data_IF_170638183274
#
_entry.id   IF_170638183274
#
_cell.length_a   1.000
_cell.length_b   1.000
_cell.length_c   1.000
_cell.angle_alpha   90.00
_cell.angle_beta   90.00
_cell.angle_gamma   90.00
#
_symmetry.space_group_name_H-M   'P 1'
#
loop_
_entity.id
_entity.type
_entity.pdbx_description
1 polymer ?
#
# COMPACT_ATOMS: atom_id res chain seq x y z
N UNK A 1 12.90 -8.94 9.10
CA UNK A 1 13.22 -7.12 9.01
C UNK A 1 13.33 -7.04 10.75
N UNK A 2 14.76 -6.59 11.20
CA UNK A 2 14.84 -6.38 12.70
C UNK A 2 14.42 -5.53 13.11
N UNK A 3 12.96 -5.50 14.41
CA UNK A 3 12.44 -4.07 14.94
C UNK A 3 13.08 -3.00 15.24
N UNK A 4 13.35 -1.77 15.09
CA UNK A 4 14.39 -0.70 15.52
C UNK A 4 14.24 -0.95 17.34
N UNK A 5 15.52 -1.20 17.53
CA UNK A 5 15.69 -1.14 19.51
C UNK A 5 14.75 -0.37 19.80
N UNK A 6 13.81 -0.22 20.52
CA UNK A 6 13.09 0.69 20.82
C UNK A 6 13.74 1.01 22.35
N UNK A 7 14.05 2.32 22.60
CA UNK A 7 14.95 2.36 23.56
C UNK A 7 13.71 3.42 24.77
N UNK A 8 13.55 2.30 25.13
CA UNK A 8 12.46 2.83 26.54
C UNK A 8 12.67 3.90 27.69
N UNK A 9 14.51 3.94 27.34
CA UNK A 9 15.24 5.16 28.48
C UNK A 9 14.58 6.74 27.82
N UNK A 10 14.59 6.78 26.99
CA UNK A 10 14.33 8.27 26.39
C UNK A 10 12.71 8.43 26.34
N UNK A 11 11.76 7.51 25.84
CA UNK A 11 10.35 7.49 26.93
C UNK A 11 10.05 7.99 27.42
N UNK A 12 10.90 7.50 28.78
CA UNK A 12 10.16 7.96 29.92
C UNK A 12 11.10 9.01 30.61
N UNK A 13 12.09 9.93 29.80
CA UNK A 13 12.57 10.67 30.21
C UNK A 13 11.42 11.95 29.58
N UNK A 14 10.85 11.36 28.73
CA UNK A 14 9.62 12.63 27.82
C UNK A 14 8.49 12.70 28.33
N UNK A 15 8.16 11.98 29.69
CA UNK A 15 6.84 12.34 30.58
C UNK A 15 6.01 12.91 31.51
N UNK A 16 5.04 14.16 30.81
CA UNK A 16 4.62 14.86 31.29
C UNK A 16 4.96 15.57 32.82
N UNK A 17 4.58 14.43 33.55
CA UNK A 17 4.71 14.50 34.65
C UNK A 17 6.72 14.89 35.29
N UNK A 18 7.36 14.61 34.91
CA UNK A 18 8.92 15.27 34.79
C UNK A 18 9.37 16.43 34.73
N UNK A 19 8.51 16.50 33.29
CA UNK A 19 8.94 18.01 33.23
C UNK A 19 8.37 18.96 34.29
N UNK A 20 7.12 18.96 34.59
CA UNK A 20 6.38 20.26 35.59
C UNK A 20 6.67 19.65 36.98
N UNK A 21 7.31 18.72 37.52
CA UNK A 21 8.34 18.47 38.64
C UNK A 21 9.59 19.11 38.52
N UNK A 22 10.72 18.93 37.53
CA UNK A 22 11.45 19.80 37.16
C UNK A 22 11.17 21.32 36.98
N UNK A 23 10.30 21.92 36.88
CA UNK A 23 10.39 23.11 36.03
C UNK A 23 9.78 23.58 37.48
N UNK A 24 9.00 22.72 39.15
CA UNK A 24 8.88 22.94 40.12
C UNK A 24 10.22 23.07 40.51
N UNK A 25 11.25 22.36 41.15
CA UNK A 25 12.61 22.24 41.51
C UNK A 25 13.34 23.24 41.18
N UNK A 26 13.43 23.57 39.49
CA UNK A 26 13.83 24.54 39.38
C UNK A 26 13.43 26.16 39.63
N UNK A 27 12.33 26.02 40.18
CA UNK A 27 11.73 27.51 40.75
C UNK A 27 11.59 27.41 42.21
N UNK A 28 12.26 26.16 42.77
CA UNK A 28 12.47 26.07 44.61
C UNK A 28 14.05 26.66 44.34
N UNK A 29 14.84 26.03 43.48
CA UNK A 29 16.03 26.12 43.62
C UNK A 29 16.69 27.42 43.80
N UNK A 30 16.02 28.57 42.30
CA UNK A 30 15.92 29.87 42.75
C UNK A 30 15.41 30.83 43.82
N UNK A 31 14.17 30.58 44.02
CA UNK A 31 13.84 31.00 45.83
C UNK A 31 14.79 30.49 46.44
N UNK A 32 15.54 29.56 46.77
CA UNK A 32 16.33 28.73 47.94
C UNK A 32 17.67 29.73 47.77
N UNK A 33 17.99 30.11 46.35
CA UNK A 33 19.71 30.52 45.89
C UNK A 33 20.80 29.22 46.28
N UNK A 34 20.00 28.46 46.50
CA UNK A 34 20.61 26.59 46.66
C UNK A 34 20.38 25.79 45.81
N UNK A 35 21.74 24.94 45.11
CA UNK A 35 21.33 24.18 44.25
C UNK A 35 21.47 22.74 44.86
N UNK A 36 21.24 22.64 46.46
CA UNK A 36 20.37 21.29 46.70
C UNK A 36 19.19 20.53 45.94
N UNK A 37 18.34 21.72 46.36
CA UNK A 37 16.77 20.84 45.44
C UNK A 37 17.07 20.39 43.87
N UNK A 38 17.91 21.31 43.09
CA UNK A 38 18.37 20.48 41.53
C UNK A 38 19.20 19.27 41.87
N UNK A 39 20.02 18.74 43.23
CA UNK A 39 20.76 17.54 43.41
C UNK A 39 20.25 16.50 43.51
N UNK A 40 19.10 17.00 44.59
CA UNK A 40 18.54 16.45 44.88
C UNK A 40 17.22 15.31 44.15
N UNK A 41 16.50 16.38 42.96
CA UNK A 41 15.79 16.28 41.72
C UNK A 41 16.80 15.03 40.74
N UNK A 42 18.01 15.32 40.18
CA UNK A 42 18.94 14.78 39.69
C UNK A 42 19.39 13.16 40.54
N UNK A 43 19.17 13.18 41.41
CA UNK A 43 19.00 11.73 42.80
C UNK A 43 17.80 10.91 42.30
N UNK A 44 17.07 11.63 41.95
CA UNK A 44 15.11 10.98 42.42
C UNK A 44 14.97 10.76 40.66
N UNK A 45 15.56 11.23 40.34
CA UNK A 45 14.90 11.20 38.63
C UNK A 45 16.20 9.96 38.37
N UNK A 46 17.39 10.07 38.52
CA UNK A 46 18.43 8.43 38.30
C UNK A 46 17.97 7.22 38.88
N UNK A 47 17.20 7.66 39.69
CA UNK A 47 16.58 6.58 40.81
C UNK A 47 15.19 5.95 39.77
N UNK A 48 14.57 6.66 39.60
CA UNK A 48 13.33 6.67 38.58
C UNK A 48 13.77 6.27 37.48
N UNK A 49 14.94 6.55 36.81
CA UNK A 49 14.84 6.04 35.31
C UNK A 49 15.61 4.59 35.69
N UNK A 50 16.25 4.21 36.55
CA UNK A 50 16.87 2.67 36.94
C UNK A 50 15.86 1.66 37.29
N UNK A 51 14.50 2.32 37.90
CA UNK A 51 13.58 1.08 38.06
C UNK A 51 12.31 1.14 37.35
N UNK A 52 11.59 2.24 36.67
CA UNK A 52 10.65 2.55 35.67
C UNK A 52 10.55 1.27 34.16
N UNK A 53 11.95 1.80 33.12
CA UNK A 53 11.59 0.59 32.51
C UNK A 53 11.50 -0.83 32.59
N UNK A 54 11.97 -1.16 33.06
CA UNK A 54 12.14 -2.49 34.15
C UNK A 54 10.53 -3.18 34.50
N UNK A 55 9.58 -2.26 34.56
CA UNK A 55 7.98 -2.48 35.00
C UNK A 55 7.16 -2.45 33.70
N UNK A 56 6.63 -4.15 33.98
CA UNK A 56 5.34 -4.45 32.94
C UNK A 56 4.44 -3.77 32.49
N UNK A 57 4.04 -2.67 33.50
CA UNK A 57 2.96 -1.78 33.36
C UNK A 57 3.25 -0.67 32.61
N UNK A 58 4.40 -0.20 32.79
CA UNK A 58 5.77 1.16 31.80
C UNK A 58 5.29 0.74 30.79
N UNK A 59 6.03 -0.78 30.66
CA UNK A 59 6.13 -1.73 28.96
C UNK A 59 4.86 -1.60 27.74
N UNK A 60 3.81 -2.29 29.03
CA UNK A 60 2.55 -2.47 28.15
C UNK A 60 1.90 -1.15 27.95
N UNK A 61 1.73 0.20 28.67
CA UNK A 61 1.03 1.36 28.25
C UNK A 61 2.17 2.16 27.15
N UNK A 62 3.49 2.01 27.42
CA UNK A 62 4.40 2.48 26.07
C UNK A 62 3.72 1.57 24.66
N UNK A 63 3.58 0.20 24.88
CA UNK A 63 3.66 -0.73 23.56
C UNK A 63 1.74 -0.07 23.37
N UNK A 64 0.67 0.01 24.41
CA UNK A 64 -0.44 0.40 23.82
C UNK A 64 -0.64 1.36 23.06
N UNK A 65 0.27 2.72 23.82
CA UNK A 65 0.35 3.74 22.88
C UNK A 65 0.50 4.10 21.73
N UNK A 66 2.09 3.07 21.22
CA UNK A 66 2.30 3.24 20.18
C UNK A 66 1.57 1.37 19.30
N UNK A 67 1.20 1.33 19.98
CA UNK A 67 -0.05 0.02 18.68
C UNK A 67 -0.98 0.87 18.14
N UNK A 68 -1.14 1.88 19.15
CA UNK A 68 -2.48 3.27 19.01
C UNK A 68 -2.09 4.12 17.96
N UNK A 69 -1.08 4.87 18.07
CA UNK A 69 -0.02 5.14 16.66
C UNK A 69 0.22 4.30 15.95
N UNK A 70 0.65 3.53 15.58
CA UNK A 70 1.08 2.48 14.23
C UNK A 70 -0.54 2.32 13.84
N UNK A 71 -1.51 2.17 14.53
CA UNK A 71 -2.62 2.25 13.91
C UNK A 71 -3.32 3.72 13.41
N UNK A 72 -3.04 4.16 13.84
CA UNK A 72 -3.32 6.03 13.73
C UNK A 72 -2.97 5.86 12.21
N UNK A 73 -1.78 5.56 12.03
CA UNK A 73 -0.59 5.93 10.75
C UNK A 73 -1.07 5.19 10.19
N UNK A 74 -1.37 3.87 10.03
CA UNK A 74 -1.43 2.85 8.95
C UNK A 74 -3.16 3.28 8.80
N UNK A 75 -4.13 3.75 9.53
CA UNK A 75 -5.52 4.30 8.93
C UNK A 75 -5.10 5.58 8.07
N UNK A 76 -4.27 6.88 8.72
CA UNK A 76 -3.94 7.78 7.47
C UNK A 76 -2.96 7.30 6.29
N UNK A 77 -2.49 6.34 5.85
CA UNK A 77 -2.03 5.12 5.12
C UNK A 77 -3.06 5.12 4.05
N UNK A 78 -3.66 4.53 4.79
CA UNK A 78 -5.41 4.01 3.91
C UNK A 78 -6.41 5.10 2.90
N UNK A 79 -6.27 6.23 3.95
CA UNK A 79 -7.15 6.99 3.83
C UNK A 79 -6.65 7.77 2.85
N UNK A 80 -4.97 8.20 2.56
CA UNK A 80 -4.46 9.35 1.32
C UNK A 80 -4.59 8.04 0.24
N UNK A 81 -4.55 7.03 0.49
CA UNK A 81 -4.65 6.21 -0.46
C UNK A 81 -5.96 6.18 -1.37
N UNK A 82 -6.97 6.24 -0.51
CA UNK A 82 -8.18 6.53 -0.74
C UNK A 82 -7.85 7.83 -1.56
N UNK A 83 -7.74 8.91 -1.12
CA UNK A 83 -7.84 9.93 -1.70
C UNK A 83 -7.29 10.36 -2.94
N UNK A 84 -6.42 9.69 -3.42
CA UNK A 84 -6.00 9.20 -4.64
C UNK A 84 -6.82 8.32 -5.55
N UNK A 85 -7.51 7.75 -5.17
CA UNK A 85 -8.49 7.36 -6.26
C UNK A 85 -9.69 7.86 -7.20
N UNK A 86 -10.10 8.00 -8.21
CA UNK A 86 -11.06 8.96 -8.58
C UNK A 86 -12.51 8.51 -7.72
N UNK A 87 -13.21 9.70 -8.44
CA UNK A 87 -14.39 10.04 -7.29
C UNK A 87 -15.29 8.51 -7.10
N UNK A 88 -15.74 8.08 -8.67
CA UNK A 88 -16.45 6.96 -9.03
C UNK A 88 -16.00 5.96 -8.71
N UNK A 89 -14.62 5.67 -8.37
CA UNK A 89 -14.04 3.99 -7.18
C UNK A 89 -13.87 4.37 -5.90
N UNK A 90 -13.66 5.71 -5.46
CA UNK A 90 -14.35 5.81 -4.08
C UNK A 90 -15.37 5.61 -3.55
N UNK A 91 -16.42 5.90 -4.37
CA UNK A 91 -17.92 5.64 -3.80
C UNK A 91 -18.24 4.35 -3.96
N UNK A 92 -17.64 3.48 -5.18
CA UNK A 92 -17.56 2.02 -4.88
C UNK A 92 -17.16 1.32 -3.88
N UNK A 93 -16.08 1.54 -3.35
CA UNK A 93 -15.29 1.55 -2.48
C UNK A 93 -15.77 1.56 -1.11
N UNK A 94 -16.71 2.87 -0.86
CA UNK A 94 -17.22 2.90 0.25
C UNK A 94 -18.73 2.07 0.07
N UNK A 95 -19.42 2.33 -0.72
CA UNK A 95 -20.38 1.13 -0.78
C UNK A 95 -20.16 -0.34 -0.69
N UNK A 96 -19.05 -1.23 -0.94
CA UNK A 96 -18.17 -2.41 -0.84
C UNK A 96 -18.02 -2.12 0.77
N UNK A 97 -18.01 -1.38 1.16
CA UNK A 97 -17.52 -0.79 2.59
C UNK A 97 -18.27 -0.89 4.12
N UNK A 98 -19.53 -0.22 3.28
CA UNK A 98 -20.97 -0.61 3.82
C UNK A 98 -21.47 -1.79 4.12
N UNK A 99 -21.26 -2.40 2.79
CA UNK A 99 -22.03 -3.88 2.55
C UNK A 99 -21.61 -4.62 3.41
N UNK A 100 -19.86 -4.32 3.61
CA UNK A 100 -19.48 -5.74 4.77
C UNK A 100 -19.92 -5.01 6.22
N UNK A 101 -19.65 -4.25 6.45
CA UNK A 101 -20.26 -3.40 8.08
C UNK A 101 -21.47 -4.38 7.82
N UNK A 102 -22.52 -3.50 7.20
CA UNK A 102 -23.92 -4.37 7.15
C UNK A 102 -24.18 -5.82 7.70
N UNK A 103 -23.10 -6.38 6.65
CA UNK A 103 -22.97 -8.23 7.00
C UNK A 103 -22.80 -8.56 8.23
N UNK A 104 -21.48 -7.52 8.68
CA UNK A 104 -21.03 -8.02 10.30
C UNK A 104 -22.39 -7.72 10.84
N UNK A 105 -22.40 -6.26 11.21
CA UNK A 105 -24.01 -6.65 12.05
C UNK A 105 -24.84 -7.21 12.27
N UNK A 106 -25.40 -8.04 10.88
CA UNK A 106 -26.46 -8.95 10.85
C UNK A 106 -25.61 -10.18 11.35
N UNK A 107 -24.44 -10.26 11.27
CA UNK A 107 -23.74 -11.53 12.09
C UNK A 107 -23.75 -11.86 14.01
N UNK A 108 -23.87 -10.91 14.25
CA UNK A 108 -23.30 -10.14 15.54
C UNK A 108 -24.24 -11.77 16.89
N UNK A 109 -24.95 -12.17 16.21
CA UNK A 109 -25.52 -13.05 17.04
C UNK A 109 -25.15 -14.18 17.24
N UNK A 110 -24.08 -14.52 16.93
CA UNK A 110 -23.22 -15.82 16.67
C UNK A 110 -21.63 -15.93 17.60
N UNK A 111 -21.31 -16.58 17.83
CA UNK A 111 -19.90 -17.09 19.22
C UNK A 111 -18.74 -16.16 18.88
N UNK A 112 -18.02 -15.74 19.73
CA UNK A 112 -16.85 -14.74 19.59
C UNK A 112 -16.03 -14.98 18.86
N UNK A 113 -15.40 -16.54 18.80
CA UNK A 113 -14.53 -16.98 18.15
C UNK A 113 -15.05 -17.30 16.73
N UNK A 114 -16.26 -17.30 15.82
CA UNK A 114 -16.30 -16.61 14.65
C UNK A 114 -16.27 -15.31 13.86
N UNK A 115 -16.27 -14.59 14.33
CA UNK A 115 -16.59 -12.99 14.12
C UNK A 115 -15.21 -13.00 14.47
N UNK A 116 -14.26 -13.55 14.92
CA UNK A 116 -12.72 -12.20 14.84
C UNK A 116 -11.85 -13.39 13.62
N UNK A 117 -12.52 -14.74 13.26
CA UNK A 117 -12.05 -14.77 11.99
C UNK A 117 -12.44 -14.10 10.36
N UNK A 118 -14.06 -13.86 10.87
CA UNK A 118 -14.19 -12.70 9.99
C UNK A 118 -13.91 -11.58 9.51
N UNK A 119 -13.45 -10.98 10.61
CA UNK A 119 -12.48 -9.60 10.86
C UNK A 119 -11.64 -9.23 10.33
N UNK A 120 -11.04 -10.63 10.21
CA UNK A 120 -9.46 -10.74 9.70
C UNK A 120 -9.44 -10.66 8.27
N UNK A 121 -10.48 -11.26 7.51
CA UNK A 121 -10.83 -11.84 6.29
C UNK A 121 -11.61 -10.69 5.34
N UNK A 122 -12.17 -9.69 6.53
CA UNK A 122 -12.63 -8.39 5.91
C UNK A 122 -12.02 -7.68 5.54
N UNK A 123 -10.82 -7.21 6.83
CA UNK A 123 -9.78 -6.22 6.90
C UNK A 123 -8.79 -6.49 5.58
N UNK A 124 -8.10 -8.33 5.00
CA UNK A 124 -7.48 -8.49 4.33
C UNK A 124 -8.16 -8.14 2.89
N UNK A 125 -9.38 -8.45 2.88
CA UNK A 125 -9.97 -8.11 1.19
C UNK A 125 -10.61 -6.29 1.45
N UNK A 126 -10.06 -6.01 2.46
CA UNK A 126 -10.27 -4.40 1.91
C UNK A 126 -9.07 -3.76 1.43
N UNK A 127 -7.89 -4.19 1.63
CA UNK A 127 -6.19 -3.71 1.56
C UNK A 127 -6.89 -4.65 -0.09
N UNK A 128 -6.42 -5.36 -0.57
CA UNK A 128 -6.41 -6.08 -1.47
C UNK A 128 -7.29 -5.74 -2.85
N UNK A 129 -8.57 -5.31 -2.51
CA UNK A 129 -9.56 -4.47 -2.96
C UNK A 129 -9.24 -3.31 -3.57
N UNK A 130 -8.80 -2.53 -2.76
CA UNK A 130 -7.89 -1.29 -2.49
C UNK A 130 -7.04 -1.35 -3.60
N UNK A 131 -5.97 -1.87 -3.58
CA UNK A 131 -4.76 -2.34 -4.11
C UNK A 131 -5.22 -2.58 -5.85
N UNK A 132 -6.12 -3.44 -5.96
CA UNK A 132 -6.53 -3.91 -7.70
C UNK A 132 -7.43 -2.58 -7.87
N UNK A 133 -8.12 -1.94 -7.19
CA UNK A 133 -8.64 -0.66 -7.83
C UNK A 133 -7.90 0.38 -8.14
N UNK A 134 -6.46 0.50 -7.52
CA UNK A 134 -5.51 1.44 -7.90
C UNK A 134 -4.79 1.06 -9.51
N UNK A 135 -4.86 -0.40 -9.15
CA UNK A 135 -4.18 -1.11 -10.55
C UNK A 135 -4.74 -0.64 -11.19
N UNK A 136 -5.98 -0.81 -11.23
CA UNK A 136 -7.02 -0.75 -12.64
C UNK A 136 -7.06 0.92 -13.00
N UNK A 137 -7.31 1.27 -12.25
CA UNK A 137 -6.97 2.48 -12.65
C UNK A 137 -5.19 3.99 -12.93
N UNK A 138 -4.22 2.97 -12.52
CA UNK A 138 -3.41 3.16 -13.21
C UNK A 138 -2.90 2.46 -14.56
N UNK A 139 -3.46 1.57 -15.01
CA UNK A 139 -3.53 0.53 -16.56
C UNK A 139 -4.50 1.85 -17.11
N UNK A 140 -5.40 2.17 -16.32
CA UNK A 140 -6.67 3.12 -17.50
C UNK A 140 -5.72 4.13 -17.60
N UNK A 141 -5.41 4.96 -17.18
CA UNK A 141 -4.34 6.18 -17.10
C UNK A 141 -3.50 6.04 -18.10
N UNK A 142 -2.42 4.71 -17.62
CA UNK A 142 -1.91 4.14 -19.15
C UNK A 142 -2.51 4.49 -20.70
N UNK A 143 -3.27 3.76 -20.18
CA UNK A 143 -4.17 3.10 -21.69
C UNK A 143 -4.54 4.48 -22.36
N UNK A 144 -4.87 5.43 -21.61
CA UNK A 144 -5.15 6.74 -22.19
C UNK A 144 -4.24 8.06 -22.83
N UNK A 145 -2.87 7.80 -21.85
CA UNK A 145 -2.17 8.50 -22.35
C UNK A 145 -1.15 8.12 -24.10
N UNK A 146 -1.62 6.60 -24.05
CA UNK A 146 -0.60 6.27 -24.89
C UNK A 146 -1.47 5.64 -25.96
N UNK A 147 -0.98 6.51 -27.57
CA UNK A 147 -2.24 5.46 -28.56
C UNK A 147 -1.46 4.65 -29.10
N UNK A 148 -2.32 2.99 -28.66
CA UNK A 148 -1.69 1.92 -29.13
C UNK A 148 -1.66 2.45 -31.06
N UNK A 149 -2.34 2.61 -31.80
CA UNK A 149 -2.30 3.06 -33.33
C UNK A 149 -1.38 3.66 -33.47
N UNK A 150 -1.17 4.98 -32.92
CA UNK A 150 0.17 5.86 -33.14
C UNK A 150 1.69 4.84 -33.14
N UNK A 151 1.58 4.01 -32.22
CA UNK A 151 2.48 2.77 -32.19
C UNK A 151 2.88 2.29 -32.98
N UNK A 152 1.63 1.44 -32.90
CA UNK A 152 1.45 0.75 -34.62
C UNK A 152 2.56 1.43 -36.00
N UNK A 153 1.51 2.11 -36.42
CA UNK A 153 2.20 3.35 -37.20
C UNK A 153 3.59 3.34 -37.09
N UNK A 154 4.35 3.72 -36.41
CA UNK A 154 5.94 4.00 -35.88
C UNK A 154 6.43 3.04 -36.10
N UNK A 155 6.04 1.63 -35.58
CA UNK A 155 6.51 0.10 -35.77
C UNK A 155 6.43 0.19 -37.34
N UNK A 156 5.83 0.03 -38.05
CA UNK A 156 5.54 -0.08 -39.60
C UNK A 156 6.66 1.06 -40.35
N UNK A 157 6.16 2.54 -39.98
CA UNK A 157 7.49 3.74 -40.65
C UNK A 157 9.27 2.99 -40.44
N UNK A 158 9.67 2.20 -39.20
CA UNK A 158 10.52 1.85 -38.46
C UNK A 158 11.35 0.84 -39.65
N UNK A 159 10.71 -0.11 -40.03
CA UNK A 159 10.21 -1.36 -40.85
C UNK A 159 10.57 -1.11 -42.40
N UNK A 160 10.17 -0.10 -42.40
CA UNK A 160 10.28 0.27 -44.21
C UNK A 160 11.77 1.18 -44.48
N UNK A 161 12.10 1.95 -43.38
CA UNK A 161 13.23 2.32 -43.28
C UNK A 161 14.42 1.72 -43.05
N UNK A 162 14.66 0.41 -42.20
CA UNK A 162 15.06 -0.31 -42.33
C UNK A 162 15.63 -1.18 -43.52
N UNK A 163 14.21 -1.76 -44.48
CA UNK A 163 14.06 -2.11 -46.07
C UNK A 163 15.20 -0.96 -46.96
N UNK A 164 15.44 0.17 -46.37
CA UNK A 164 16.08 1.10 -47.43
C UNK A 164 17.58 1.26 -46.94
N UNK A 165 17.49 1.29 -45.68
CA UNK A 165 18.96 1.81 -44.69
C UNK A 165 20.28 1.36 -45.45
N UNK A 166 21.46 2.24 -45.33
CA UNK A 166 22.76 1.72 -45.34
C UNK A 166 22.85 0.77 -44.02
N UNK A 167 24.01 0.09 -44.69
CA UNK A 167 24.55 -0.99 -43.51
C UNK A 167 25.16 -0.13 -42.21
N UNK A 168 25.59 0.98 -41.72
CA UNK A 168 25.58 1.73 -40.81
C UNK A 168 24.47 2.22 -40.39
N UNK A 169 23.18 2.55 -40.53
CA UNK A 169 22.35 3.51 -40.12
C UNK A 169 21.03 1.91 -39.75
N UNK A 170 21.55 1.16 -40.44
CA UNK A 170 20.33 0.09 -40.38
C UNK A 170 20.35 -0.93 -38.72
N UNK A 171 21.52 -0.94 -38.27
CA UNK A 171 22.05 -1.51 -36.56
C UNK A 171 20.48 -0.65 -35.74
N UNK A 172 20.90 0.56 -36.17
CA UNK A 172 20.39 1.68 -34.78
C UNK A 172 18.98 1.60 -35.82
N UNK A 173 18.23 1.42 -36.52
CA UNK A 173 16.90 1.47 -36.49
C UNK A 173 16.48 -0.01 -36.33
N UNK A 174 17.24 -0.93 -36.47
CA UNK A 174 16.87 -2.66 -35.95
C UNK A 174 17.17 -1.93 -33.75
N UNK A 175 17.54 -2.23 -33.51
CA UNK A 175 17.42 -1.44 -32.24
C UNK A 175 16.30 -0.69 -31.51
N UNK A 176 16.18 0.26 -32.42
CA UNK A 176 14.88 1.04 -32.14
C UNK A 176 13.25 0.42 -32.55
N UNK A 177 13.17 -0.37 -33.66
CA UNK A 177 12.24 -1.42 -34.27
C UNK A 177 12.31 -2.20 -32.58
N UNK A 178 12.96 -2.99 -32.25
CA UNK A 178 13.19 -4.01 -31.14
C UNK A 178 12.17 -3.11 -29.76
N UNK A 179 12.87 -1.99 -29.57
CA UNK A 179 12.40 -1.38 -28.57
C UNK A 179 10.82 -0.50 -28.43
N UNK A 180 10.31 -0.43 -30.02
CA UNK A 180 9.12 0.03 -30.11
C UNK A 180 7.78 -1.38 -29.80
N UNK A 181 8.47 -2.55 -30.44
CA UNK A 181 7.57 -3.66 -30.50
C UNK A 181 7.23 -3.82 -29.14
N UNK A 182 8.24 -4.12 -28.21
CA UNK A 182 8.52 -4.27 -26.50
C UNK A 182 7.08 -3.38 -25.69
N UNK A 183 7.39 -1.87 -26.46
CA UNK A 183 6.57 -1.13 -25.85
C UNK A 183 5.17 -1.36 -25.93
N UNK A 184 4.73 -1.59 -27.84
CA UNK A 184 3.96 -2.96 -28.24
C UNK A 184 3.16 -3.43 -27.30
N UNK A 185 4.03 -4.87 -27.20
CA UNK A 185 3.71 -5.97 -26.28
C UNK A 185 3.22 -5.75 -24.53
N UNK A 186 4.12 -4.66 -24.01
CA UNK A 186 4.07 -4.01 -23.12
C UNK A 186 2.31 -3.62 -22.86
N UNK A 187 1.88 -2.25 -24.00
CA UNK A 187 0.56 -2.11 -23.71
C UNK A 187 -0.37 -2.94 -24.04
N UNK A 188 -0.32 -4.08 -24.89
CA UNK A 188 -1.11 -4.95 -24.69
C UNK A 188 -1.49 -6.00 -24.01
N UNK A 189 -0.23 -6.55 -22.63
CA UNK A 189 -0.56 -6.87 -21.65
C UNK A 189 -1.01 -6.34 -20.82
N UNK A 190 -0.82 -4.54 -20.28
CA UNK A 190 -1.69 -3.88 -19.52
C UNK A 190 -3.06 -3.37 -20.15
N UNK A 191 -3.37 -3.46 -21.27
CA UNK A 191 -4.73 -3.33 -21.58
C UNK A 191 -5.49 -5.05 -21.41
N UNK A 192 -4.82 -6.40 -21.75
CA UNK A 192 -5.65 -7.32 -21.67
C UNK A 192 -5.84 -8.09 -19.92
N UNK A 193 -4.68 -7.25 -19.25
CA UNK A 193 -4.84 -7.55 -17.52
C UNK A 193 -5.53 -6.54 -17.33
N UNK A 194 -5.73 -5.39 -17.45
CA UNK A 194 -6.69 -4.12 -16.89
C UNK A 194 -7.97 -4.69 -17.33
N UNK A 195 -8.72 -5.23 -18.05
CA UNK A 195 -9.80 -5.99 -18.81
C UNK A 195 -9.97 -6.66 -17.69
N UNK A 196 -9.44 -8.22 -17.32
CA UNK A 196 -9.37 -8.92 -16.67
C UNK A 196 -9.72 -7.87 -15.02
N UNK A 197 -8.95 -7.23 -14.20
CA UNK A 197 -8.89 -6.63 -13.14
C UNK A 197 -10.18 -6.07 -12.83
N UNK A 198 -10.94 -5.37 -14.27
CA UNK A 198 -11.88 -4.73 -14.06
C UNK A 198 -13.22 -5.59 -14.41
N UNK A 199 -12.91 -6.77 -14.86
CA UNK A 199 -14.38 -7.41 -15.27
C UNK A 199 -14.56 -8.18 -13.28
N UNK A 200 -12.78 -8.92 -12.82
CA UNK A 200 -13.21 -9.33 -11.48
C UNK A 200 -13.34 -8.48 -10.59
N UNK A 201 -12.84 -7.65 -10.30
CA UNK A 201 -13.82 -5.83 -9.57
C UNK A 201 -15.30 -6.47 -10.00
N UNK A 202 -15.97 -6.53 -10.71
CA UNK A 202 -17.44 -6.21 -10.74
C UNK A 202 -18.08 -7.47 -10.51
N UNK A 203 -17.51 -8.41 -10.77
CA UNK A 203 -18.06 -9.65 -10.13
C UNK A 203 -17.60 -9.82 -8.47
N UNK A 204 -16.40 -9.40 -7.85
CA UNK A 204 -16.33 -9.31 -6.11
C UNK A 204 -17.22 -8.56 -6.28
N UNK A 205 -17.75 -7.16 -6.85
CA UNK A 205 -18.68 -6.33 -6.28
C UNK A 205 -20.35 -6.90 -6.14
N UNK A 206 -20.76 -8.12 -7.47
CA UNK A 206 -21.88 -8.51 -7.39
C UNK A 206 -21.65 -9.85 -6.43
N UNK A 207 -20.68 -10.51 -6.24
CA UNK A 207 -20.45 -11.86 -4.92
C UNK A 207 -21.02 -11.35 -3.85
N UNK A 208 -20.44 -9.98 -3.72
CA UNK A 208 -19.82 -9.29 -2.17
C UNK A 208 -21.80 -8.80 -2.11
N UNK A 209 -22.35 -8.69 -2.90
CA UNK A 209 -24.62 -8.49 -2.69
C UNK A 209 -24.55 -9.29 -2.38
N UNK A 210 -24.42 -10.49 -3.11
CA UNK A 210 -24.93 -11.90 -3.00
C UNK A 210 -24.76 -12.47 -1.59
N UNK A 211 -23.49 -12.23 -0.98
CA UNK A 211 -23.85 -12.56 0.12
C UNK A 211 -24.26 -11.89 1.26
N UNK A 212 -24.25 -10.29 1.24
CA UNK A 212 -25.03 -9.65 1.84
C UNK A 212 -26.84 -9.94 2.06
N UNK A 213 -26.83 -10.26 0.84
CA UNK A 213 -28.29 -10.44 0.52
C UNK A 213 -29.13 -12.04 1.25
N UNK A 214 -27.49 -12.88 1.16
CA UNK A 214 -28.26 -14.02 1.74
C UNK A 214 -27.76 -14.16 3.57
N UNK A 215 -26.86 -12.87 3.87
CA UNK A 215 -27.26 -12.35 5.67
C UNK A 215 -28.57 -12.40 6.07
N UNK A 216 -28.62 -11.06 4.96
CA UNK A 216 -30.14 -11.42 5.47
C UNK A 216 -31.24 -11.75 5.47
N UNK A 217 -31.08 -13.51 4.48
CA UNK A 217 -32.20 -14.51 4.39
C UNK A 217 -31.86 -15.62 5.01
N UNK A 218 -30.91 -16.09 5.07
CA UNK A 218 -30.11 -17.14 5.63
C UNK A 218 -29.20 -17.28 7.09
N UNK A 219 -29.76 -17.00 8.74
CA UNK A 219 -28.58 -16.91 9.62
C UNK A 219 -27.72 -17.73 9.65
N UNK A 220 -27.01 -18.33 8.42
CA UNK A 220 -26.17 -19.49 8.72
C UNK A 220 -24.80 -18.62 8.54
N UNK A 221 -23.87 -18.42 9.70
CA UNK A 221 -22.72 -17.95 9.53
C UNK A 221 -21.47 -18.42 8.56
N UNK A 222 -21.49 -19.75 9.14
CA UNK A 222 -20.66 -20.62 8.18
C UNK A 222 -20.59 -20.70 6.76
N UNK A 223 -21.96 -20.50 6.13
CA UNK A 223 -22.36 -20.04 4.69
C UNK A 223 -21.66 -18.87 4.14
N UNK A 224 -21.63 -17.97 5.22
CA UNK A 224 -21.22 -16.34 4.11
C UNK A 224 -19.64 -16.89 5.07
N UNK A 225 -19.07 -17.11 5.96
CA UNK A 225 -17.58 -17.51 5.83
C UNK A 225 -17.14 -18.40 4.72
N UNK A 226 -17.48 -18.88 4.26
CA UNK A 226 -17.42 -20.14 3.03
C UNK A 226 -17.20 -19.12 1.99
N UNK A 227 -18.54 -17.99 1.35
CA UNK A 227 -18.77 -17.56 0.33
C UNK A 227 -17.53 -16.38 0.39
N UNK A 228 -17.01 -15.87 1.65
CA UNK A 228 -16.05 -14.95 1.52
C UNK A 228 -14.24 -15.81 1.26
N UNK A 229 -14.29 -16.75 1.84
CA UNK A 229 -13.63 -17.55 1.50
C UNK A 229 -12.75 -17.47 -0.33
N UNK A 230 -14.18 -17.77 -0.88
CA UNK A 230 -14.26 -18.06 -2.28
C UNK A 230 -14.04 -16.72 -3.13
N UNK A 231 -14.80 -15.56 -2.67
CA UNK A 231 -14.69 -14.28 -2.67
C UNK A 231 -13.25 -13.98 -2.51
N UNK A 232 -12.24 -14.39 -1.76
CA UNK A 232 -10.85 -14.16 -1.60
C UNK A 232 -10.04 -14.42 -2.57
N UNK A 233 -10.50 -15.85 -2.64
CA UNK A 233 -9.87 -16.55 -3.88
C UNK A 233 -10.28 -15.70 -5.37
N UNK A 234 -11.48 -15.58 -5.40
CA UNK A 234 -11.57 -14.81 -6.86
C UNK A 234 -10.57 -13.28 -6.93
N UNK A 235 -10.61 -12.36 -5.95
CA UNK A 235 -9.42 -11.52 -5.57
C UNK A 235 -7.91 -12.34 -6.39
N UNK A 236 -7.67 -13.48 -6.31
CA UNK A 236 -6.40 -14.00 -7.00
C UNK A 236 -6.21 -14.26 -7.92
N UNK A 237 -6.95 -14.18 -8.65
CA UNK A 237 -6.95 -13.97 -10.28
C UNK A 237 -6.73 -12.93 -10.64
N UNK A 238 -7.52 -11.70 -10.51
CA UNK A 238 -6.88 -10.26 -10.18
C UNK A 238 -5.93 -10.07 -10.23
N UNK A 239 -5.36 -10.43 -9.22
CA UNK A 239 -3.91 -10.00 -8.07
C UNK A 239 -2.89 -10.63 -9.13
N UNK A 240 -3.07 -11.94 -9.56
CA UNK A 240 -2.25 -12.39 -10.63
C UNK A 240 -2.07 -11.79 -12.03
N UNK A 241 -3.39 -11.64 -12.61
CA UNK A 241 -3.16 -10.52 -13.47
C UNK A 241 -1.99 -8.85 -13.53
N UNK A 242 -2.46 -8.58 -12.49
CA UNK A 242 -1.64 -7.60 -11.46
C UNK A 242 0.20 -8.19 -11.87
N UNK A 243 0.45 -9.24 -11.09
CA UNK A 243 1.43 -9.50 -11.16
C UNK A 243 2.17 -10.09 -12.44
N UNK A 244 1.31 -10.09 -13.28
CA UNK A 244 1.73 -10.83 -14.75
C UNK A 244 1.86 -9.88 -15.63
N UNK A 245 0.74 -8.23 -15.49
CA UNK A 245 1.83 -7.39 -16.09
C UNK A 245 2.73 -6.57 -15.77
N UNK A 246 2.92 -6.32 -14.17
CA UNK A 246 4.22 -6.25 -13.54
C UNK A 246 5.06 -6.59 -14.17
N UNK A 247 5.43 -8.05 -14.12
CA UNK A 247 6.92 -8.69 -14.45
C UNK A 247 7.43 -8.74 -15.78
N UNK A 248 6.84 -7.92 -17.13
CA UNK A 248 6.66 -7.59 -17.96
C UNK A 248 7.24 -6.33 -18.06
N UNK A 249 6.51 -5.29 -17.10
CA UNK A 249 7.37 -4.09 -17.12
C UNK A 249 8.58 -3.93 -16.66
N UNK A 250 8.61 -4.74 -15.33
CA UNK A 250 10.15 -4.34 -14.28
C UNK A 250 11.53 -4.94 -15.39
N UNK A 251 11.14 -6.21 -15.92
CA UNK A 251 11.77 -7.05 -16.90
C UNK A 251 12.59 -5.65 -17.80
N UNK A 252 11.30 -5.04 -18.36
CA UNK A 252 11.77 -4.04 -19.84
C UNK A 252 12.37 -2.90 -19.41
N UNK A 253 11.85 -2.03 -18.44
CA UNK A 253 12.41 -0.73 -18.05
C UNK A 253 13.85 -0.90 -17.21
N UNK A 254 14.39 -1.96 -16.77
CA UNK A 254 16.00 -1.90 -16.77
C UNK A 254 16.74 -2.29 -18.35
N UNK A 255 15.87 -2.55 -19.06
CA UNK A 255 16.53 -2.54 -20.19
C UNK A 255 16.76 -1.20 -21.24
N UNK A 256 15.24 -0.66 -20.90
CA UNK A 256 15.38 0.78 -22.00
C UNK A 256 15.91 1.58 -21.18
N UNK A 257 16.28 1.39 -19.59
CA UNK A 257 17.03 2.59 -19.14
C UNK A 257 18.84 2.28 -19.50
N UNK A 258 19.01 0.99 -19.46
CA UNK A 258 20.56 0.77 -20.41
C UNK A 258 20.32 1.17 -21.43
N UNK A 259 19.64 1.21 -22.78
CA UNK A 259 19.55 1.55 -23.72
C UNK A 259 19.61 3.50 -23.95
N UNK A 260 19.57 3.79 -23.28
CA UNK A 260 19.10 5.28 -23.24
C UNK A 260 20.48 5.89 -22.76
N UNK A 261 21.05 5.10 -21.81
CA UNK A 261 22.67 5.35 -21.40
C UNK A 261 23.08 5.08 -22.69
N UNK A 262 23.39 3.93 -23.37
CA UNK A 262 24.00 3.62 -24.69
C UNK A 262 23.62 4.86 -25.55
N UNK A 263 22.41 4.95 -25.91
CA UNK A 263 22.29 6.34 -26.91
C UNK A 263 22.76 7.34 -26.49
N UNK A 264 22.67 7.89 -24.89
CA UNK A 264 23.22 9.48 -24.64
C UNK A 264 25.08 9.18 -24.82
N UNK A 265 25.70 8.05 -24.47
CA UNK A 265 26.85 7.95 -24.95
C UNK A 265 27.62 8.00 -26.04
N UNK A 266 26.45 7.30 -27.22
CA UNK A 266 27.11 7.30 -28.41
C UNK A 266 26.61 8.75 -29.00
N UNK A 267 25.65 9.48 -28.49
CA UNK A 267 25.71 10.73 -28.90
C UNK A 267 26.32 12.15 -28.42
N UNK A 268 27.43 11.28 -27.42
CA UNK A 268 28.18 12.15 -26.75
C UNK A 268 29.41 12.23 -27.70
N UNK A 269 29.91 10.63 -27.58
CA UNK A 269 31.03 10.71 -28.87
C UNK A 269 31.26 11.32 -29.98
N UNK A 270 30.08 12.35 -30.20
CA UNK A 270 30.27 12.39 -31.73
C UNK A 270 29.34 14.36 -31.68
N UNK A 271 29.97 14.83 -30.35
CA UNK A 271 29.74 16.17 -30.53
C UNK A 271 31.38 16.42 -29.72
#
# INVERSE_FOLDING_TARGET
MAKPERNYTLEAVTYQYNLIFLAFLMLLSVVMWSAMPLTLAAGVEMIYLAMVPGTEVFQRSVENKYRAIEADNERKKLESRVEKLPLDRRARLEQVMNLIENTRANLTDDPENMLSGVESRLGAFQERYLGLCEAEHNYRTLMNTVNEGALVREIAGVEQEIKSASSRVKRSLEERYEVLVKRLERMRLVRDNGSIIRNQLATIEDTLKLIHESSLTMRNPQSVSTQLDDLLSEMQIAEDAVLEAESVVGSNDSRLEAFERELEEATSERS
#
